data_IF_786675879523
#
_entry.id   IF_786675879523
#
_cell.length_a   1.000
_cell.length_b   1.000
_cell.length_c   1.000
_cell.angle_alpha   90.00
_cell.angle_beta   90.00
_cell.angle_gamma   90.00
#
_symmetry.space_group_name_H-M   'P 1'
#
loop_
_entity.id
_entity.type
_entity.pdbx_description
1 polymer ?
#
# COMPACT_ATOMS: atom_id res chain seq x y z
N UNK A 1 -0.79 11.01 -9.81
CA UNK A 1 0.27 10.81 -9.87
C UNK A 1 0.85 11.80 -8.87
N UNK A 2 2.62 12.16 -8.79
CA UNK A 2 2.84 12.99 -7.90
C UNK A 2 2.85 14.40 -8.42
N UNK A 3 2.97 14.68 -9.41
CA UNK A 3 2.60 16.45 -9.38
C UNK A 3 1.40 17.12 -8.83
N UNK A 4 0.26 16.23 -8.87
CA UNK A 4 -1.01 16.29 -8.79
C UNK A 4 -0.96 15.56 -7.29
N UNK A 5 -0.41 15.22 -6.48
CA UNK A 5 -0.67 14.87 -5.25
C UNK A 5 -0.16 16.27 -4.29
N UNK A 6 0.91 16.59 -5.25
CA UNK A 6 1.96 17.47 -4.46
C UNK A 6 0.81 19.18 -4.55
N UNK A 7 0.37 19.53 -5.96
CA UNK A 7 -0.10 20.27 -6.14
C UNK A 7 -1.95 20.51 -5.07
N UNK A 8 -2.25 19.38 -5.07
CA UNK A 8 -3.34 19.06 -4.23
C UNK A 8 -3.12 19.22 -2.26
N UNK A 9 -1.95 19.63 -2.10
CA UNK A 9 -1.41 18.86 -0.68
C UNK A 9 -1.95 18.00 -0.14
N UNK A 10 -1.55 16.74 -1.06
CA UNK A 10 -1.21 15.47 -0.24
C UNK A 10 0.01 14.74 0.75
N UNK A 11 -0.40 15.04 1.95
CA UNK A 11 0.24 14.15 2.52
C UNK A 11 0.53 13.21 3.47
N UNK A 12 -0.44 12.59 2.44
CA UNK A 12 -1.03 10.84 3.42
C UNK A 12 -1.42 10.19 1.84
N UNK A 13 -1.25 8.95 1.77
CA UNK A 13 -1.76 7.90 0.72
C UNK A 13 -2.07 6.56 1.00
N UNK A 14 -2.88 6.12 1.77
CA UNK A 14 -3.33 4.56 1.82
C UNK A 14 -3.51 4.02 -0.14
N UNK A 15 -2.65 3.70 -0.98
CA UNK A 15 -2.69 3.22 -1.76
C UNK A 15 -3.73 1.60 -1.45
N UNK A 16 -4.56 1.60 -2.05
CA UNK A 16 -5.57 0.20 -2.10
C UNK A 16 -4.69 -1.11 -3.41
N UNK A 17 -4.50 -1.81 -2.23
CA UNK A 17 -4.00 -2.94 -2.61
C UNK A 17 -5.52 -4.28 -3.14
N UNK A 18 -5.99 -3.85 -4.74
CA UNK A 18 -6.93 -4.26 -5.04
C UNK A 18 -6.83 -5.57 -5.81
N UNK A 19 -7.96 -6.42 -5.27
CA UNK A 19 -7.69 -7.34 -6.75
C UNK A 19 -9.60 -7.52 -7.08
N UNK A 20 -9.32 -8.30 -8.27
CA UNK A 20 -11.08 -8.55 -8.86
C UNK A 20 -11.61 -9.32 -7.70
N UNK A 21 -12.83 -9.10 -7.55
CA UNK A 21 -13.44 -9.17 -6.20
C UNK A 21 -13.91 -10.84 -7.03
N UNK A 22 -13.75 -11.22 -8.79
CA UNK A 22 -14.27 -12.67 -9.15
C UNK A 22 -13.06 -13.57 -8.97
N UNK A 23 -11.90 -13.48 -8.79
CA UNK A 23 -10.84 -14.05 -8.15
C UNK A 23 -11.03 -15.01 -7.09
N UNK A 24 -10.92 -15.95 -6.91
CA UNK A 24 -10.60 -16.36 -5.59
C UNK A 24 -9.51 -17.25 -5.11
N UNK A 25 -9.63 -18.11 -4.38
CA UNK A 25 -8.65 -19.27 -3.60
C UNK A 25 -6.67 -18.72 -3.68
N UNK A 26 -5.92 -19.38 -4.32
CA UNK A 26 -4.60 -18.75 -4.09
C UNK A 26 -4.45 -17.92 -5.11
N UNK A 27 -5.25 -17.68 -6.33
CA UNK A 27 -5.04 -16.57 -7.19
C UNK A 27 -5.60 -15.30 -6.78
N UNK A 28 -6.40 -15.12 -6.06
CA UNK A 28 -6.95 -13.60 -5.67
C UNK A 28 -5.57 -13.19 -4.45
N UNK A 29 -4.59 -14.44 -3.43
CA UNK A 29 -3.43 -14.24 -3.10
C UNK A 29 -2.24 -14.13 -3.54
N UNK A 30 -2.21 -14.37 -4.57
CA UNK A 30 -0.76 -14.56 -5.44
C UNK A 30 -1.17 -13.28 -5.82
N UNK A 31 -1.94 -12.54 -6.45
CA UNK A 31 -2.34 -11.24 -7.65
C UNK A 31 -2.44 -10.25 -6.13
N UNK A 32 -3.11 -10.35 -5.14
CA UNK A 32 -2.81 -9.70 -3.78
C UNK A 32 -1.25 -9.00 -3.80
N UNK A 33 -0.68 -10.02 -3.89
CA UNK A 33 0.93 -9.64 -3.54
C UNK A 33 1.54 -9.32 -4.54
N UNK A 34 1.37 -9.78 -5.73
CA UNK A 34 1.78 -9.17 -6.99
C UNK A 34 1.43 -7.59 -6.68
N UNK A 35 0.64 -6.59 -6.03
CA UNK A 35 -0.12 -5.49 -6.28
C UNK A 35 0.16 -5.04 -4.56
N UNK A 36 0.76 -5.42 -3.87
CA UNK A 36 1.66 -5.24 -2.68
C UNK A 36 3.08 -5.21 -3.44
N UNK A 37 3.60 -5.77 -4.25
CA UNK A 37 4.82 -5.49 -4.77
C UNK A 37 4.87 -4.24 -5.41
N UNK A 38 4.24 -3.38 -6.55
CA UNK A 38 3.59 -3.01 -7.63
C UNK A 38 4.00 -1.47 -6.52
N UNK A 39 2.92 -1.62 -5.57
CA UNK A 39 3.33 -0.52 -4.35
C UNK A 39 4.82 -0.37 -3.73
N UNK A 40 5.48 -1.39 -3.62
CA UNK A 40 6.23 -1.47 -3.04
C UNK A 40 7.59 -0.88 -3.85
N UNK A 41 7.34 -1.65 -5.20
CA UNK A 41 8.17 -0.70 -6.42
C UNK A 41 8.37 0.39 -6.32
N UNK A 42 6.85 1.27 -6.27
CA UNK A 42 6.53 2.33 -6.67
C UNK A 42 7.36 3.31 -5.61
N UNK A 43 7.42 2.86 -4.18
CA UNK A 43 7.73 3.58 -3.26
C UNK A 43 9.53 3.68 -3.66
N UNK A 44 10.29 2.57 -3.58
CA UNK A 44 11.20 2.25 -4.25
C UNK A 44 12.24 3.26 -5.13
N UNK A 45 11.07 3.69 -6.08
CA UNK A 45 11.72 4.47 -7.46
C UNK A 45 11.04 5.98 -7.14
N UNK A 46 10.91 5.78 -6.30
CA UNK A 46 10.07 7.74 -5.92
C UNK A 46 10.81 7.58 -4.45
N UNK A 47 11.79 7.53 -3.85
CA UNK A 47 12.00 7.65 -2.15
C UNK A 47 12.01 9.25 -2.31
N UNK A 48 12.89 10.13 -2.98
CA UNK A 48 12.44 11.35 -2.45
C UNK A 48 11.11 12.05 -2.26
N UNK A 49 10.28 11.34 -3.56
CA UNK A 49 8.63 11.70 -3.02
C UNK A 49 7.82 11.38 -2.07
N UNK A 50 8.13 9.99 -2.22
CA UNK A 50 6.91 8.64 -1.21
C UNK A 50 8.11 8.57 -0.25
N UNK A 51 7.35 8.02 1.01
CA UNK A 51 7.87 7.02 2.09
C UNK A 51 6.61 6.13 2.64
N UNK A 52 7.58 5.04 3.14
CA UNK A 52 6.73 3.87 3.61
C UNK A 52 5.99 4.65 4.95
N UNK A 53 4.91 4.58 5.06
CA UNK A 53 4.32 4.68 6.74
C UNK A 53 3.26 3.53 7.29
N UNK A 54 4.22 3.05 8.29
CA UNK A 54 3.40 1.86 9.29
C UNK A 54 3.00 2.14 10.02
N UNK A 55 2.58 3.13 10.91
CA UNK A 55 2.14 4.03 11.84
C UNK A 55 1.91 5.27 12.11
N UNK A 56 1.33 5.98 12.88
CA UNK A 56 0.96 7.41 12.91
C UNK A 56 2.15 8.32 12.97
N UNK A 57 3.22 7.70 13.93
CA UNK A 57 4.47 8.32 13.98
C UNK A 57 5.20 8.03 12.36
N UNK A 58 5.14 7.41 12.05
CA UNK A 58 6.21 6.88 10.66
C UNK A 58 5.46 8.17 9.28
N UNK A 59 3.93 8.18 9.52
CA UNK A 59 3.36 9.32 8.79
C UNK A 59 3.82 10.42 8.75
N UNK A 60 3.62 11.08 10.68
CA UNK A 60 4.54 12.32 10.88
C UNK A 60 5.72 12.31 10.22
N UNK A 61 6.10 11.70 10.71
CA UNK A 61 7.46 11.97 10.25
C UNK A 61 8.16 12.38 9.03
N UNK A 62 7.96 11.32 8.36
CA UNK A 62 7.43 11.20 6.20
C UNK A 62 6.75 12.41 5.95
N UNK A 63 5.99 13.34 6.67
CA UNK A 63 5.00 14.70 6.28
C UNK A 63 5.91 15.88 6.45
N UNK A 64 6.60 15.59 8.00
CA UNK A 64 8.10 16.77 8.46
C UNK A 64 9.13 16.69 7.62
N UNK A 65 9.58 15.74 6.55
CA UNK A 65 10.35 15.67 5.64
C UNK A 65 10.11 16.36 4.30
N UNK A 66 8.63 16.31 4.09
CA UNK A 66 8.06 16.94 2.84
C UNK A 66 8.19 15.45 2.04
N UNK A 67 7.66 14.55 2.68
CA UNK A 67 7.98 13.23 1.76
C UNK A 67 5.65 13.10 2.00
N UNK A 68 5.57 12.14 1.02
CA UNK A 68 3.94 11.64 1.32
C UNK A 68 3.49 10.17 1.39
N UNK A 69 3.44 10.44 3.20
CA UNK A 69 3.24 9.35 3.82
C UNK A 69 2.71 8.02 2.74
N UNK A 70 3.04 6.61 2.46
CA UNK A 70 2.86 5.74 1.54
C UNK A 70 2.40 4.77 2.22
N UNK A 71 1.17 4.42 2.72
CA UNK A 71 0.76 3.03 3.59
C UNK A 71 0.03 2.54 2.28
N UNK A 72 -0.40 0.97 2.57
CA UNK A 72 -1.46 -0.31 1.80
C UNK A 72 -2.57 -0.41 2.39
N UNK A 73 -3.47 -0.55 1.82
CA UNK A 73 -4.67 -1.35 2.11
C UNK A 73 -5.39 -2.33 1.36
N UNK A 74 -5.11 -3.91 1.84
CA UNK A 74 -5.69 -4.58 1.16
C UNK A 74 -7.02 -4.75 1.14
N UNK A 75 -7.78 -4.41 -0.31
CA UNK A 75 -9.18 -3.67 -0.89
C UNK A 75 -10.05 -5.76 -0.90
N UNK A 76 -10.77 -5.82 0.57
CA UNK A 76 -11.59 -7.22 -0.07
C UNK A 76 -10.97 -8.30 0.74
N UNK A 77 -11.78 -9.13 1.81
CA UNK A 77 -11.52 -9.90 2.34
C UNK A 77 -11.15 -10.97 1.53
N UNK A 78 -11.38 -11.50 0.35
CA UNK A 78 -10.71 -12.32 -0.52
C UNK A 78 -9.41 -12.59 -0.59
N UNK A 79 -8.75 -11.28 -0.27
CA UNK A 79 -6.97 -11.18 -0.69
C UNK A 79 -6.80 -12.61 0.56
N UNK A 80 -7.41 -12.88 1.57
CA UNK A 80 -6.59 -13.62 2.37
C UNK A 80 -6.75 -15.04 2.07
N UNK A 81 -8.24 -15.54 1.74
CA UNK A 81 -7.94 -16.02 1.07
C UNK A 81 -8.58 -17.93 2.61
N UNK A 82 -9.41 -16.69 3.60
CA UNK A 82 -10.06 -17.02 4.79
C UNK A 82 -9.01 -17.33 5.38
N UNK A 83 -7.73 -16.98 5.17
CA UNK A 83 -6.73 -17.83 6.17
C UNK A 83 -6.06 -16.32 7.11
N UNK A 84 -5.67 -16.85 8.43
CA UNK A 84 -5.71 -15.75 9.46
C UNK A 84 -4.04 -15.95 9.26
N UNK A 85 -3.34 -17.22 8.45
CA UNK A 85 -1.92 -17.08 8.27
C UNK A 85 -1.36 -16.07 7.31
N UNK A 86 -2.49 -16.11 5.95
CA UNK A 86 -2.39 -15.10 4.61
C UNK A 86 -2.47 -13.16 5.48
N UNK A 87 -3.77 -13.04 6.50
CA UNK A 87 -3.19 -11.76 7.30
C UNK A 87 -2.15 -11.66 7.64
N UNK A 88 -1.60 -12.20 8.75
CA UNK A 88 -0.15 -12.01 9.21
C UNK A 88 0.55 -11.58 8.17
N UNK A 89 0.57 -12.57 7.09
CA UNK A 89 1.89 -12.39 5.78
C UNK A 89 1.55 -11.13 5.41
N UNK A 90 0.33 -10.78 5.06
CA UNK A 90 0.35 -9.27 4.52
C UNK A 90 1.00 -8.18 5.15
N UNK A 91 0.52 -8.64 6.93
CA UNK A 91 0.98 -7.69 7.97
C UNK A 91 2.62 -7.57 8.30
N UNK A 92 3.51 -8.57 7.89
CA UNK A 92 4.64 -8.63 7.88
C UNK A 92 5.16 -7.96 7.34
#
# INVERSE_FOLDING_TARGET
DIARLRAGGVGAQFWSVYVRSDLGGDEAVSATLEQIDCVDQLLARHPADLARAESADAMEKARGEGRIASLKGAEGGHSINNSLATLRALYA
#
